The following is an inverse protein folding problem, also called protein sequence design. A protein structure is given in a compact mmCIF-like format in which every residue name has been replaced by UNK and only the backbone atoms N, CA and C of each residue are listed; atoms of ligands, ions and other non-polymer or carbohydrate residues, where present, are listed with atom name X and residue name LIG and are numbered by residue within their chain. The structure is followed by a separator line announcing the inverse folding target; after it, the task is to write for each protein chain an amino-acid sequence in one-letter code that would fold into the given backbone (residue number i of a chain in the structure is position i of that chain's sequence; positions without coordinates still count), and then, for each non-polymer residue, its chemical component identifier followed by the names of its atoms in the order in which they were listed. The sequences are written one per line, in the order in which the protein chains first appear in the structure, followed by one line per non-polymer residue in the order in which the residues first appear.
data_IF_308977308680
#
_entry.id   IF_308977308680
#
_cell.length_a   1.000
_cell.length_b   1.000
_cell.length_c   1.000
_cell.angle_alpha   90.00
_cell.angle_beta   90.00
_cell.angle_gamma   90.00
#
_symmetry.space_group_name_H-M   'P 1'
#
loop_
_entity.id
_entity.type
_entity.pdbx_description
1 polymer ?
#
# COMPACT_ATOMS: atom_id res chain seq x y z
N UNK A 1 -6.07 16.69 -52.07
CA UNK A 1 -5.65 16.85 -50.58
C UNK A 1 -6.08 16.04 -50.01
N UNK A 2 -7.15 15.75 -49.94
CA UNK A 2 -8.07 14.46 -49.17
C UNK A 2 -7.26 13.47 -48.47
N UNK A 3 -6.15 12.87 -48.90
CA UNK A 3 -5.79 11.82 -48.66
C UNK A 3 -4.56 12.19 -48.05
N UNK A 4 -3.89 13.56 -47.81
CA UNK A 4 -2.61 14.09 -46.74
C UNK A 4 -3.33 14.45 -45.50
N UNK A 5 -4.41 14.46 -44.93
CA UNK A 5 -5.07 15.15 -43.72
C UNK A 5 -5.13 13.53 -42.88
N UNK A 6 -5.74 12.09 -43.67
CA UNK A 6 -5.95 10.83 -43.14
C UNK A 6 -4.86 10.55 -42.94
N UNK A 7 -3.55 10.50 -43.17
CA UNK A 7 -2.07 10.04 -43.11
C UNK A 7 -1.47 10.86 -41.99
N UNK A 8 -1.65 11.98 -42.10
CA UNK A 8 -1.95 13.00 -40.48
C UNK A 8 -2.16 12.65 -39.19
N UNK A 9 -3.63 12.29 -39.67
CA UNK A 9 -3.96 12.27 -38.40
C UNK A 9 -4.38 11.06 -37.91
N UNK A 10 -3.47 9.67 -38.50
CA UNK A 10 -3.21 8.58 -38.40
C UNK A 10 -1.97 8.72 -37.44
N UNK A 11 -0.70 9.49 -38.36
CA UNK A 11 0.78 9.11 -37.87
C UNK A 11 0.50 10.03 -36.29
N UNK A 12 -0.43 11.00 -35.93
CA UNK A 12 -0.86 11.79 -34.88
C UNK A 12 -1.47 11.05 -33.73
N UNK A 13 -2.62 10.11 -33.72
CA UNK A 13 -2.94 9.18 -33.42
C UNK A 13 -1.71 7.92 -32.82
N UNK A 14 -1.17 7.38 -33.51
CA UNK A 14 0.30 7.01 -33.67
C UNK A 14 1.37 6.96 -32.34
N UNK A 15 1.61 8.46 -32.43
CA UNK A 15 2.39 9.29 -31.98
C UNK A 15 2.03 9.19 -30.37
N UNK A 16 0.28 9.70 -30.36
CA UNK A 16 0.49 9.44 -29.06
C UNK A 16 -0.05 8.52 -28.39
N UNK A 17 -0.51 7.44 -28.91
CA UNK A 17 -0.36 6.08 -28.06
C UNK A 17 0.89 5.02 -27.90
N UNK A 18 1.84 5.60 -28.48
CA UNK A 18 3.20 5.53 -27.79
C UNK A 18 3.66 6.24 -26.52
N UNK A 19 3.40 7.00 -27.05
CA UNK A 19 3.89 8.16 -25.51
C UNK A 19 3.06 7.96 -24.43
N UNK A 20 1.66 7.48 -24.73
CA UNK A 20 1.14 6.81 -23.51
C UNK A 20 1.21 5.63 -23.18
N UNK A 21 1.93 4.57 -23.55
CA UNK A 21 2.39 3.29 -23.10
C UNK A 21 3.95 3.69 -22.43
N UNK A 22 4.51 4.75 -22.43
CA UNK A 22 5.55 4.84 -21.41
C UNK A 22 4.95 5.08 -20.06
N UNK A 23 3.66 4.97 -19.57
CA UNK A 23 3.71 5.16 -18.49
C UNK A 23 3.18 4.11 -17.73
N UNK A 24 4.12 3.42 -17.80
CA UNK A 24 3.98 1.82 -17.00
C UNK A 24 3.65 2.92 -15.39
N UNK A 25 2.97 2.69 -14.36
CA UNK A 25 3.06 3.19 -13.00
C UNK A 25 3.72 1.82 -12.15
N UNK A 26 5.27 2.09 -12.56
CA UNK A 26 5.99 1.67 -11.12
C UNK A 26 5.92 2.99 -10.48
N UNK A 27 5.51 2.94 -8.91
CA UNK A 27 5.38 4.06 -8.02
C UNK A 27 6.96 4.17 -7.65
N UNK A 28 7.61 5.20 -8.07
CA UNK A 28 9.30 5.27 -8.33
C UNK A 28 9.63 4.91 -6.60
N UNK A 29 10.64 3.87 -6.40
CA UNK A 29 10.90 3.20 -4.59
C UNK A 29 10.85 4.83 -3.44
N UNK A 30 11.46 5.56 -4.25
CA UNK A 30 11.69 6.59 -2.95
C UNK A 30 9.97 6.88 -2.57
N UNK A 31 9.07 7.32 -3.61
CA UNK A 31 7.84 7.56 -3.18
C UNK A 31 6.88 6.11 -2.37
N UNK A 32 7.39 5.35 -2.65
CA UNK A 32 6.48 3.80 -1.22
C UNK A 32 7.59 3.63 -0.30
N UNK A 33 9.17 4.83 -0.05
CA UNK A 33 9.56 4.38 1.46
C UNK A 33 8.98 5.86 1.82
N UNK A 34 8.52 6.73 1.16
CA UNK A 34 7.91 8.17 1.77
C UNK A 34 6.06 7.73 2.20
N UNK A 35 5.74 7.11 1.45
CA UNK A 35 4.37 6.60 1.84
C UNK A 35 4.18 5.28 3.05
N UNK A 36 5.45 4.60 3.22
CA UNK A 36 5.61 3.78 4.30
C UNK A 36 6.23 4.59 5.93
N UNK A 37 6.79 5.73 5.14
CA UNK A 37 7.20 6.48 6.76
C UNK A 37 5.95 6.92 7.30
N UNK A 38 5.31 7.73 6.57
CA UNK A 38 3.80 8.44 6.80
C UNK A 38 2.86 7.69 7.46
N UNK A 39 2.41 6.28 7.40
CA UNK A 39 1.75 5.45 7.61
C UNK A 39 2.37 4.99 8.71
N UNK A 40 3.70 4.49 8.93
CA UNK A 40 4.40 4.24 10.10
C UNK A 40 3.80 5.49 11.28
N UNK A 41 4.53 6.86 10.52
CA UNK A 41 4.16 7.85 11.73
C UNK A 41 3.02 8.05 12.34
N UNK A 42 1.83 8.31 11.34
CA UNK A 42 0.47 7.85 11.69
C UNK A 42 0.10 7.16 12.78
N UNK A 43 0.35 5.79 12.67
CA UNK A 43 -0.05 4.81 13.52
C UNK A 43 0.56 4.41 15.17
N UNK A 44 1.82 5.20 14.59
CA UNK A 44 2.35 5.14 16.16
C UNK A 44 2.08 6.07 17.19
N UNK A 45 1.92 7.31 16.17
CA UNK A 45 1.24 8.47 16.65
C UNK A 45 -0.37 8.17 17.70
N UNK A 46 -0.58 7.58 16.61
CA UNK A 46 -2.67 7.29 17.03
C UNK A 46 -2.18 6.01 18.26
N UNK A 47 -1.02 5.32 18.13
CA UNK A 47 -1.26 3.97 19.06
C UNK A 47 -0.86 4.14 20.16
N UNK A 48 0.55 5.19 19.94
CA UNK A 48 1.25 5.33 21.27
C UNK A 48 2.15 4.01 21.91
N UNK A 49 2.13 3.32 20.67
CA UNK A 49 3.27 2.09 20.38
C UNK A 49 4.38 1.91 20.67
N UNK A 50 5.29 1.28 21.98
CA UNK A 50 6.67 1.84 22.06
C UNK A 50 7.30 1.14 20.75
N UNK A 51 8.27 2.21 20.04
CA UNK A 51 9.41 1.66 19.15
C UNK A 51 9.81 0.72 18.78
N UNK A 52 10.28 0.08 20.11
CA UNK A 52 11.21 -0.90 20.02
C UNK A 52 10.39 -2.33 20.09
N UNK A 53 9.29 -2.12 20.31
CA UNK A 53 7.86 -3.31 19.94
C UNK A 53 8.22 -3.38 18.17
N UNK A 54 8.08 -2.69 17.92
CA UNK A 54 7.80 -2.62 16.24
C UNK A 54 9.14 -2.83 15.56
N UNK A 55 10.04 -2.71 16.43
CA UNK A 55 11.76 -3.14 15.97
C UNK A 55 11.81 -4.80 16.25
N UNK A 56 11.20 -5.25 17.15
CA UNK A 56 11.01 -6.70 17.41
C UNK A 56 10.26 -7.17 16.60
N UNK A 57 9.33 -6.47 16.04
CA UNK A 57 8.46 -7.34 14.91
C UNK A 57 8.88 -7.42 13.41
N UNK A 58 10.02 -6.26 13.10
CA UNK A 58 10.89 -6.74 11.80
C UNK A 58 11.82 -7.65 12.25
N UNK A 59 12.02 -8.37 13.34
CA UNK A 59 13.14 -9.04 13.76
C UNK A 59 12.03 -10.79 13.77
N UNK A 60 10.83 -10.64 13.69
CA UNK A 60 9.64 -11.90 13.99
C UNK A 60 9.37 -11.95 15.08
N UNK A 61 9.51 -11.17 16.20
CA UNK A 61 9.33 -10.86 17.15
C UNK A 61 7.87 -10.46 17.70
N UNK A 62 6.80 -11.05 17.49
CA UNK A 62 5.32 -10.18 17.67
C UNK A 62 4.57 -10.40 19.18
N UNK A 63 4.88 -9.30 19.89
CA UNK A 63 4.27 -9.10 21.19
C UNK A 63 2.70 -9.08 21.12
N UNK A 64 2.58 -10.31 22.12
CA UNK A 64 1.22 -10.10 22.17
C UNK A 64 0.95 -8.90 23.32
N UNK A 65 0.56 -7.39 22.98
CA UNK A 65 0.24 -6.51 23.46
C UNK A 65 -0.85 -5.40 22.46
N UNK A 66 -2.03 -5.26 23.38
CA UNK A 66 -2.84 -4.76 22.38
C UNK A 66 -2.73 -3.36 21.57
N UNK A 67 -1.41 -2.70 22.34
CA UNK A 67 -0.77 -1.44 21.32
C UNK A 67 -0.45 -1.81 20.20
N UNK A 68 -0.33 -3.28 20.34
CA UNK A 68 0.75 -3.41 18.98
C UNK A 68 -0.15 -4.37 17.85
N UNK A 69 -1.35 -5.14 18.47
CA UNK A 69 -2.50 -5.71 17.66
C UNK A 69 -2.98 -3.84 17.13
N UNK A 70 -3.40 -2.86 17.24
CA UNK A 70 -3.75 -1.69 17.11
C UNK A 70 -3.39 -1.09 16.27
N UNK A 71 -1.96 -1.07 16.81
CA UNK A 71 -0.25 -0.42 15.47
C UNK A 71 -1.26 -1.28 14.18
N UNK A 72 -0.74 -2.49 14.18
CA UNK A 72 -0.84 -3.53 12.57
C UNK A 72 -2.21 -3.42 12.27
N UNK A 73 -2.86 -3.45 12.75
CA UNK A 73 -4.43 -2.97 12.26
C UNK A 73 -4.69 -1.50 11.74
N UNK A 74 -3.93 -0.52 12.50
CA UNK A 74 -3.83 0.87 11.61
C UNK A 74 -2.92 1.01 10.35
N UNK A 75 -1.76 -0.06 10.68
CA UNK A 75 -1.19 -0.02 9.06
C UNK A 75 -1.50 -0.89 7.87
N UNK A 76 -2.70 -1.81 8.04
CA UNK A 76 -3.14 -2.42 7.15
C UNK A 76 -4.60 -1.75 6.49
N UNK A 77 -4.85 -1.12 7.50
CA UNK A 77 -6.28 0.24 6.75
C UNK A 77 -5.85 0.92 6.03
N UNK A 78 -4.54 1.48 6.17
CA UNK A 78 -4.32 2.47 5.82
C UNK A 78 -2.88 2.11 4.28
N UNK A 79 -3.04 0.69 4.04
CA UNK A 79 -2.52 -0.08 3.07
C UNK A 79 -3.06 0.49 1.96
N UNK A 80 -2.50 0.59 1.05
CA UNK A 80 -3.58 0.59 -0.40
C UNK A 80 -3.70 -1.28 -0.78
N UNK A 81 -4.34 -1.87 0.10
CA UNK A 81 -4.46 -3.61 -0.16
C UNK A 81 -6.02 -3.00 0.42
N UNK A 82 -6.70 -4.10 -0.73
CA UNK A 82 -8.14 -4.19 -1.12
C UNK A 82 -8.46 -4.50 0.84
N UNK A 83 -9.87 -4.15 1.35
CA UNK A 83 -10.20 -4.76 2.30
C UNK A 83 -10.85 -6.65 2.41
N UNK A 84 -11.01 -6.94 1.37
CA UNK A 84 -11.21 -8.01 1.19
C UNK A 84 -9.64 -9.25 1.01
N UNK A 85 -8.81 -8.44 0.55
CA UNK A 85 -7.40 -9.31 0.83
C UNK A 85 -7.10 -8.95 1.90
N UNK A 86 -7.12 -7.67 2.75
CA UNK A 86 -7.25 -7.87 4.34
C UNK A 86 -7.51 -8.93 5.46
N UNK A 87 -8.95 -9.17 5.22
CA UNK A 87 -9.61 -10.04 5.50
C UNK A 87 -9.09 -11.45 5.38
N UNK A 88 -8.71 -11.87 4.48
CA UNK A 88 -7.83 -13.07 4.23
C UNK A 88 -6.61 -12.93 5.06
N UNK A 89 -5.69 -12.00 4.72
CA UNK A 89 -4.64 -11.82 5.83
C UNK A 89 -4.88 -11.95 7.17
N UNK A 90 -6.13 -11.47 8.29
CA UNK A 90 -6.12 -11.63 9.43
C UNK A 90 -6.25 -13.01 9.44
N UNK A 91 -7.13 -13.68 8.63
CA UNK A 91 -7.73 -15.19 9.19
C UNK A 91 -6.86 -16.54 8.83
N UNK A 92 -5.44 -16.01 7.89
CA UNK A 92 -4.33 -17.13 8.03
C UNK A 92 -3.32 -16.89 8.24
N UNK A 93 -2.55 -16.36 8.88
CA UNK A 93 -1.58 -15.67 9.80
C UNK A 93 -1.94 -14.92 10.82
N UNK A 94 -2.94 -15.12 11.96
CA UNK A 94 -3.16 -14.35 13.21
C UNK A 94 -3.74 -16.07 13.56
N UNK A 95 -3.11 -17.16 14.13
CA UNK A 95 -3.09 -17.83 14.97
C UNK A 95 -3.94 -17.87 16.30
N UNK A 96 -5.34 -17.57 16.54
CA UNK A 96 -5.81 -17.95 17.91
C UNK A 96 -6.07 -16.93 18.97
N UNK A 97 -6.53 -15.61 18.79
CA UNK A 97 -7.15 -14.94 19.64
C UNK A 97 -8.96 -14.73 19.03
N UNK A 98 -9.84 -14.95 19.51
CA UNK A 98 -11.10 -13.95 19.35
C UNK A 98 -11.06 -12.75 19.95
N UNK A 99 -11.20 -12.41 18.78
CA UNK A 99 -11.39 -10.73 19.20
C UNK A 99 -12.79 -10.16 19.25
N UNK A 100 -13.11 -10.22 20.91
CA UNK A 100 -14.40 -9.75 21.18
C UNK A 100 -14.62 -8.30 20.88
N UNK A 101 -15.18 -8.29 19.69
CA UNK A 101 -15.76 -7.12 18.69
C UNK A 101 -16.39 -6.35 19.91
N UNK A 102 -16.29 -5.56 21.18
CA UNK A 102 -17.13 -4.31 21.47
C UNK A 102 -16.70 -3.10 20.87
#
# INVERSE_FOLDING_TARGET
MLIQSCTVFNLSILFVSVLYCSVESALPEAQMKAFKKQIKNQCVQKTKIDPAMIEGALNGNFPEDHKFECFVKCIMDKSLVDNSSIELFYQHNYWGTEVDWV
#
